data_IF_868699750459
#
_entry.id   IF_868699750459
#
_cell.length_a   1.000
_cell.length_b   1.000
_cell.length_c   1.000
_cell.angle_alpha   90.00
_cell.angle_beta   90.00
_cell.angle_gamma   90.00
#
_symmetry.space_group_name_H-M   'P 1'
#
loop_
_entity.id
_entity.type
_entity.pdbx_description
1 polymer ?
#
# COMPACT_ATOMS: atom_id res chain seq x y z
N UNK A 1 8.52 -1.45 -14.24
CA UNK A 1 6.78 -1.16 -13.28
C UNK A 1 6.41 0.53 -13.20
N UNK A 2 7.21 0.96 -12.37
CA UNK A 2 6.60 1.64 -11.38
C UNK A 2 7.24 3.13 -11.74
N UNK A 3 7.65 3.51 -12.97
CA UNK A 3 8.46 4.60 -13.63
C UNK A 3 6.83 5.45 -13.83
N UNK A 4 5.93 5.35 -13.72
CA UNK A 4 4.84 5.77 -14.55
C UNK A 4 3.62 6.13 -13.12
N UNK A 5 3.13 6.39 -12.90
CA UNK A 5 1.99 7.01 -11.90
C UNK A 5 0.95 5.66 -12.52
N UNK A 6 0.31 4.73 -11.20
CA UNK A 6 -0.30 3.78 -11.61
C UNK A 6 -1.65 4.24 -11.06
N UNK A 7 -2.62 3.88 -11.62
CA UNK A 7 -3.97 3.95 -11.18
C UNK A 7 -4.52 2.52 -10.44
N UNK A 8 -5.14 2.71 -8.83
CA UNK A 8 -5.87 1.41 -8.39
C UNK A 8 -7.77 2.08 -8.02
N UNK A 9 -8.09 1.06 -7.12
CA UNK A 9 -9.45 1.19 -6.76
C UNK A 9 -9.40 1.38 -4.94
N UNK A 10 -10.30 1.46 -4.72
CA UNK A 10 -10.75 1.41 -3.55
C UNK A 10 -12.25 1.85 -2.82
N UNK A 11 -12.48 0.70 -2.25
CA UNK A 11 -13.56 0.79 -1.74
C UNK A 11 -14.37 0.59 -0.06
N UNK A 12 -14.84 1.37 0.56
CA UNK A 12 -14.34 1.39 2.01
C UNK A 12 -13.27 1.41 2.71
N UNK A 13 -13.40 0.40 3.38
CA UNK A 13 -11.58 0.11 3.87
C UNK A 13 -10.67 -1.08 3.09
N UNK A 14 -11.08 -1.09 1.71
CA UNK A 14 -10.22 -2.24 0.52
C UNK A 14 -8.89 -1.02 -0.31
N UNK A 15 -8.18 -1.10 -0.50
CA UNK A 15 -7.27 -1.15 -1.30
C UNK A 15 -7.68 -2.14 -2.38
N UNK A 16 -7.25 -1.47 -3.55
CA UNK A 16 -6.67 -2.80 -4.67
C UNK A 16 -5.93 -2.07 -6.05
N UNK A 17 -5.00 -2.98 -5.63
CA UNK A 17 -3.36 -2.59 -6.29
C UNK A 17 -3.37 -3.22 -7.64
N UNK A 18 -3.18 -2.80 -8.85
CA UNK A 18 -2.93 -3.59 -10.33
C UNK A 18 -1.59 -4.28 -10.65
N UNK A 19 -1.24 -4.86 -9.52
CA UNK A 19 0.05 -5.55 -9.29
C UNK A 19 0.21 -6.52 -8.15
N UNK A 20 0.90 -7.47 -8.39
CA UNK A 20 1.52 -8.18 -7.50
C UNK A 20 2.80 -8.11 -6.56
N UNK A 21 2.71 -7.92 -5.17
CA UNK A 21 4.03 -7.68 -4.61
C UNK A 21 3.81 -8.35 -3.20
N UNK A 22 5.74 -8.52 -2.61
CA UNK A 22 5.21 -8.73 -1.47
C UNK A 22 5.71 -7.38 -0.77
N UNK A 23 4.78 -7.06 0.57
CA UNK A 23 4.61 -6.45 1.40
C UNK A 23 5.92 -6.30 2.86
N UNK A 24 6.52 -5.58 2.81
CA UNK A 24 7.27 -5.09 4.12
C UNK A 24 7.00 -4.44 5.00
N UNK A 25 6.68 -3.39 4.89
CA UNK A 25 6.09 -2.16 5.45
C UNK A 25 4.46 -1.44 4.38
N UNK A 26 3.80 -1.11 5.56
CA UNK A 26 2.27 -0.35 5.17
C UNK A 26 2.87 0.76 6.65
N UNK A 27 2.58 2.00 5.94
CA UNK A 27 2.33 3.36 7.07
C UNK A 27 0.78 3.86 6.10
N UNK A 28 0.07 3.75 7.47
CA UNK A 28 -1.52 4.77 7.23
C UNK A 28 -1.60 5.74 8.35
N UNK A 29 -1.38 6.46 8.24
CA UNK A 29 -1.21 8.33 9.12
C UNK A 29 -0.22 8.23 10.21
N UNK A 30 -0.73 7.63 11.16
CA UNK A 30 0.73 7.28 12.49
C UNK A 30 1.21 5.95 12.63
N UNK A 31 0.10 4.86 11.69
CA UNK A 31 0.47 3.67 12.12
C UNK A 31 1.45 2.75 10.96
N UNK A 32 2.10 1.89 11.94
CA UNK A 32 3.32 1.13 10.92
C UNK A 32 3.05 -0.27 11.28
N UNK A 33 2.59 -0.87 10.25
CA UNK A 33 1.99 -2.27 10.07
C UNK A 33 3.04 -2.78 9.07
N UNK A 34 3.44 -3.77 10.29
CA UNK A 34 4.41 -4.59 9.37
C UNK A 34 4.16 -6.30 9.62
N UNK A 35 3.13 -6.64 10.62
CA UNK A 35 2.64 -7.98 10.36
C UNK A 35 1.88 -8.01 9.41
N UNK A 36 1.48 -8.96 7.99
CA UNK A 36 1.09 -9.56 7.22
C UNK A 36 0.64 -10.82 7.56
N UNK A 37 0.79 -11.25 8.81
CA UNK A 37 0.42 -12.87 9.18
C UNK A 37 -1.42 -12.68 8.94
N UNK A 38 -1.70 -14.24 8.17
CA UNK A 38 -3.09 -14.40 8.58
C UNK A 38 -3.84 -14.16 9.47
N UNK A 39 -3.49 -13.66 10.96
CA UNK A 39 -4.04 -13.39 12.13
C UNK A 39 -3.80 -11.77 12.53
N UNK A 40 -3.05 -11.49 11.45
CA UNK A 40 -3.20 -9.45 11.92
C UNK A 40 -4.31 -9.04 11.91
N UNK A 41 -4.35 -8.25 13.20
CA UNK A 41 -5.62 -7.42 13.47
C UNK A 41 -6.14 -6.07 12.59
N UNK A 42 -4.60 -5.86 11.95
CA UNK A 42 -4.41 -4.60 11.05
C UNK A 42 -5.02 -4.72 9.65
N UNK A 43 -4.30 -5.93 9.02
CA UNK A 43 -4.51 -6.12 7.65
C UNK A 43 -4.13 -7.58 7.48
N UNK A 44 -5.24 -7.60 6.22
CA UNK A 44 -5.36 -8.29 5.26
C UNK A 44 -5.16 -8.11 3.84
N UNK A 45 -4.05 -9.60 3.46
CA UNK A 45 -3.22 -9.47 1.94
C UNK A 45 -4.13 -10.41 1.74
N UNK A 46 -4.74 -10.32 0.42
CA UNK A 46 -5.30 -11.57 -0.36
C UNK A 46 -4.52 -11.03 -2.25
N UNK A 47 -4.03 -12.05 -2.55
CA UNK A 47 -3.45 -11.81 -4.08
C UNK A 47 -4.74 -12.54 -5.31
N UNK A 48 -4.75 -11.36 -6.39
CA UNK A 48 -6.06 -12.50 -7.57
C UNK A 48 -5.57 -12.39 -8.38
N UNK A 49 -4.96 -13.20 -9.22
CA UNK A 49 -5.09 -13.05 -10.87
C UNK A 49 -4.20 -12.26 -11.02
N UNK A 50 -4.44 -10.95 -11.45
CA UNK A 50 -2.98 -9.82 -11.48
C UNK A 50 -3.37 -8.47 -10.59
N UNK A 51 -3.41 -8.65 -9.28
CA UNK A 51 -4.01 -7.49 -8.64
C UNK A 51 -3.69 -7.93 -7.41
N UNK A 52 -3.63 -7.01 -6.01
CA UNK A 52 -3.68 -7.41 -4.89
C UNK A 52 -4.83 -6.61 -4.27
N UNK A 53 -5.17 -6.99 -2.95
CA UNK A 53 -6.25 -6.72 -2.16
C UNK A 53 -5.43 -6.21 -0.62
N UNK A 54 -6.03 -5.11 -0.35
CA UNK A 54 -5.24 -4.65 1.44
C UNK A 54 -6.46 -4.22 1.78
N UNK A 55 -7.09 -5.08 3.01
CA UNK A 55 -8.31 -4.71 3.63
C UNK A 55 -8.04 -4.33 5.05
N UNK A 56 -7.87 -3.07 5.54
CA UNK A 56 -7.89 -2.58 6.64
C UNK A 56 -8.85 -2.56 7.83
N UNK A 57 -8.64 -3.21 8.53
CA UNK A 57 -9.54 -4.10 9.21
C UNK A 57 -10.14 -3.14 10.56
N UNK A 58 -9.10 -2.23 10.75
CA UNK A 58 -9.53 -0.97 12.07
C UNK A 58 -9.99 0.18 11.32
N UNK A 59 -10.11 0.14 9.92
CA UNK A 59 -10.85 1.36 9.02
C UNK A 59 -12.05 1.27 8.58
N UNK A 60 -13.38 1.77 9.17
CA UNK A 60 -14.47 1.11 8.82
C UNK A 60 -14.38 1.60 6.97
N UNK A 61 -13.87 2.94 6.92
CA UNK A 61 -13.69 3.72 5.47
C UNK A 61 -12.19 4.39 5.43
N UNK A 62 -11.68 4.29 4.84
CA UNK A 62 -10.28 4.78 4.43
C UNK A 62 -10.38 6.34 3.84
N UNK A 63 -11.55 6.64 3.44
CA UNK A 63 -11.36 8.09 2.75
C UNK A 63 -12.27 8.98 4.17
N UNK A 64 -12.64 8.77 5.35
CA UNK A 64 -13.02 9.06 6.07
C UNK A 64 -12.52 9.25 7.15
N UNK A 65 -10.86 8.64 7.04
CA UNK A 65 -9.85 8.46 8.67
C UNK A 65 -8.52 9.28 8.04
N UNK A 66 -8.40 9.27 6.36
CA UNK A 66 -6.71 9.15 5.87
C UNK A 66 -7.45 10.87 4.87
N UNK A 67 -6.71 11.91 5.29
CA UNK A 67 -7.08 13.02 4.58
C UNK A 67 -7.10 12.79 2.90
N UNK A 68 -7.47 13.95 2.25
CA UNK A 68 -6.70 14.07 0.77
C UNK A 68 -5.39 14.23 0.13
N UNK A 69 -4.93 15.11 1.62
CA UNK A 69 -3.59 15.20 1.32
C UNK A 69 -2.27 14.17 1.91
N UNK A 70 -2.96 13.04 2.42
CA UNK A 70 -2.25 12.07 3.04
C UNK A 70 -2.50 10.90 2.35
N UNK A 71 -0.82 10.02 2.03
CA UNK A 71 -0.73 9.40 1.28
C UNK A 71 -0.88 7.97 2.26
N UNK A 72 -1.54 6.66 1.95
CA UNK A 72 -0.95 5.30 2.02
C UNK A 72 0.50 4.91 1.95
N UNK A 73 1.53 4.77 2.47
CA UNK A 73 2.75 4.90 2.26
C UNK A 73 2.65 3.29 1.79
N UNK A 74 3.97 2.84 0.93
CA UNK A 74 4.18 0.93 0.72
C UNK A 74 5.79 1.15 1.26
N UNK A 75 6.33 0.02 1.21
CA UNK A 75 7.37 -0.31 1.06
C UNK A 75 7.09 -2.02 0.43
N UNK A 76 7.48 -2.06 -0.65
CA UNK A 76 6.97 -3.75 -1.37
C UNK A 76 7.97 -4.19 -1.78
N UNK A 77 8.29 -4.81 -2.69
CA UNK A 77 9.19 -5.86 -3.24
C UNK A 77 8.46 -6.47 -4.37
N UNK A 78 9.05 -6.49 -5.90
CA UNK A 78 8.38 -6.84 -6.90
C UNK A 78 7.59 -8.41 -6.93
N UNK A 79 6.99 -9.28 -7.25
CA UNK A 79 6.81 -10.37 -6.98
C UNK A 79 7.81 -10.98 -7.97
N UNK A 80 8.48 -12.29 -7.52
CA UNK A 80 9.51 -13.05 -7.88
C UNK A 80 10.80 -12.42 -7.75
N UNK A 81 10.94 -11.26 -7.18
CA UNK A 81 12.41 -10.66 -7.01
C UNK A 81 12.96 -11.06 -5.44
N UNK A 82 14.01 -10.67 -5.03
CA UNK A 82 14.96 -11.48 -3.96
C UNK A 82 14.42 -9.99 -2.59
N UNK A 83 13.31 -10.61 -1.42
CA UNK A 83 13.00 -9.44 -0.75
C UNK A 83 14.49 -9.40 0.66
N UNK A 84 15.75 -9.98 0.24
CA UNK A 84 16.65 -9.54 1.21
C UNK A 84 17.52 -9.21 0.43
N UNK A 85 17.42 -8.34 -1.01
CA UNK A 85 17.92 -7.61 -1.73
C UNK A 85 17.58 -5.96 -1.31
N UNK A 86 18.11 -5.45 -0.76
CA UNK A 86 17.48 -4.04 -0.17
C UNK A 86 17.44 -3.08 -1.79
N UNK A 87 17.99 -3.24 -2.99
CA UNK A 87 17.95 -2.69 -4.02
C UNK A 87 16.97 -2.97 -4.91
N UNK A 88 16.18 -3.96 -4.32
CA UNK A 88 14.20 -4.55 -4.87
C UNK A 88 13.45 -3.91 -3.84
N UNK A 89 14.07 -2.70 -3.52
CA UNK A 89 12.82 -2.48 -2.08
C UNK A 89 12.41 -1.13 -2.89
N UNK A 90 11.07 -1.04 -2.98
CA UNK A 90 9.85 0.09 -3.93
C UNK A 90 9.48 0.17 -3.01
N UNK A 91 9.32 2.03 -2.60
CA UNK A 91 8.67 2.47 -2.14
C UNK A 91 7.57 3.59 -2.79
N UNK A 92 6.04 3.73 -2.48
CA UNK A 92 5.06 3.95 -3.28
C UNK A 92 4.17 5.09 -1.84
N UNK A 93 3.92 5.64 -2.36
CA UNK A 93 2.72 6.69 -2.15
C UNK A 93 1.48 6.30 -2.89
N UNK A 94 0.49 6.41 -1.97
CA UNK A 94 -0.99 6.11 -2.51
C UNK A 94 -1.89 6.71 -1.84
N UNK A 95 -2.24 7.72 -3.15
CA UNK A 95 -3.71 8.97 -2.87
C UNK A 95 -4.78 8.23 -2.96
N UNK A 96 -5.73 8.59 -1.89
CA UNK A 96 -7.22 8.23 -2.17
C UNK A 96 -7.68 9.60 -2.80
N UNK A 97 -8.13 9.34 -4.30
CA UNK A 97 -9.00 10.18 -5.00
C UNK A 97 -10.35 9.98 -5.11
N UNK A 98 -11.02 11.23 -5.95
CA UNK A 98 -12.31 11.21 -5.95
C UNK A 98 -13.16 9.59 -6.64
N UNK A 99 -14.53 9.45 -6.61
CA UNK A 99 -14.96 8.59 -7.07
C UNK A 99 -13.79 6.88 -7.60
N UNK A 100 -13.66 6.53 -6.13
CA UNK A 100 -13.25 5.24 -6.07
C UNK A 100 -11.72 4.88 -6.62
N UNK A 101 -11.05 5.92 -7.06
CA UNK A 101 -9.94 5.97 -7.47
C UNK A 101 -8.68 5.93 -6.63
N UNK A 102 -7.50 5.31 -6.87
CA UNK A 102 -6.23 5.35 -6.36
C UNK A 102 -5.14 5.76 -7.05
N UNK A 103 -3.83 7.14 -6.58
CA UNK A 103 -3.07 7.22 -7.68
C UNK A 103 -1.60 6.59 -6.65
N UNK A 104 -0.94 6.21 -7.42
CA UNK A 104 0.09 5.68 -7.25
C UNK A 104 1.86 5.76 -7.30
N UNK A 105 2.53 6.45 -6.89
CA UNK A 105 3.59 7.25 -7.30
C UNK A 105 4.51 6.13 -6.56
N UNK A 106 5.88 6.11 -7.54
CA UNK A 106 7.18 5.52 -6.74
C UNK A 106 7.71 6.99 -5.93
N UNK A 107 8.15 6.91 -4.94
CA UNK A 107 9.16 8.24 -3.84
C UNK A 107 9.83 7.61 -3.51
N UNK A 108 11.00 8.31 -3.77
CA UNK A 108 12.71 7.64 -3.38
C UNK A 108 12.65 8.31 -1.86
N UNK A 109 11.99 9.38 -1.20
CA UNK A 109 12.38 9.95 0.08
C UNK A 109 11.95 8.93 1.39
N UNK A 110 13.64 9.22 1.97
CA UNK A 110 13.63 8.28 3.01
C UNK A 110 12.57 8.71 4.54
N UNK A 111 12.89 10.32 4.30
CA UNK A 111 12.08 11.08 5.04
C UNK A 111 10.61 10.54 5.64
N UNK A 112 9.83 9.86 4.68
CA UNK A 112 8.45 9.93 5.02
C UNK A 112 8.38 8.32 5.85
N UNK A 113 9.54 7.94 6.15
CA UNK A 113 9.12 6.73 6.89
C UNK A 113 10.11 6.09 7.92
N UNK A 114 10.15 7.14 8.67
CA UNK A 114 11.13 7.66 9.97
C UNK A 114 10.14 7.34 10.98
N UNK A 115 11.26 6.59 11.72
CA UNK A 115 10.16 5.63 13.29
C UNK A 115 10.30 6.54 13.86
#
# INVERSE_FOLDING_TARGET
MFDKNLEGLYYGNRLILPFQCSFLKVVVNRDIITDFSPKSKHLSISKEGNFTNLYFHEYENLKETISEFEAIKLVIVEKGKNVFDFSNHIKLAVYLEDKHKLRIEKIDDDILFIE
#
